data_IF_709118787579
#
_entry.id   IF_709118787579
#
_cell.length_a   1.000
_cell.length_b   1.000
_cell.length_c   1.000
_cell.angle_alpha   90.00
_cell.angle_beta   90.00
_cell.angle_gamma   90.00
#
_symmetry.space_group_name_H-M   'P 1'
#
loop_
_entity.id
_entity.type
_entity.pdbx_description
1 polymer ?
#
# COMPACT_ATOMS: atom_id res chain seq x y z
N UNK A 1 4.29 5.57 3.59
CA UNK A 1 4.66 6.54 2.22
C UNK A 1 3.63 6.29 1.39
N UNK A 2 2.87 7.90 1.21
CA UNK A 2 1.64 8.35 -0.12
C UNK A 2 2.45 9.73 -0.82
N UNK A 3 1.45 9.99 -1.56
CA UNK A 3 1.67 10.95 -2.77
C UNK A 3 1.42 10.33 -3.72
N UNK A 4 1.16 11.34 -5.29
CA UNK A 4 0.90 11.17 -6.57
C UNK A 4 1.75 10.36 -7.11
N UNK A 5 1.48 9.40 -8.09
CA UNK A 5 3.07 8.68 -8.89
C UNK A 5 3.56 9.72 -9.65
N UNK A 6 5.19 9.56 -9.31
CA UNK A 6 6.11 10.03 -9.33
C UNK A 6 6.88 11.31 -8.37
N UNK A 7 5.95 11.34 -7.32
CA UNK A 7 6.63 12.40 -6.03
C UNK A 7 7.68 11.60 -5.59
N UNK A 8 8.34 11.03 -5.76
CA UNK A 8 9.56 10.37 -5.10
C UNK A 8 9.60 8.95 -4.11
N UNK A 9 8.79 8.37 -3.95
CA UNK A 9 8.48 7.54 -2.57
C UNK A 9 8.99 6.05 -3.22
N UNK A 10 9.39 5.78 -4.33
CA UNK A 10 9.87 4.30 -4.68
C UNK A 10 11.59 4.83 -4.01
N UNK A 11 12.18 6.22 -5.07
CA UNK A 11 13.35 6.24 -5.26
C UNK A 11 13.76 6.62 -3.56
N UNK A 12 12.83 7.22 -2.57
CA UNK A 12 13.11 7.50 -1.47
C UNK A 12 13.41 6.05 -0.35
N UNK A 13 12.82 5.24 -1.16
CA UNK A 13 13.00 3.74 -0.41
C UNK A 13 14.53 3.27 -0.91
N UNK A 14 14.34 3.32 -2.19
CA UNK A 14 15.52 2.51 -2.78
C UNK A 14 17.22 3.23 -1.80
N UNK A 15 16.81 4.52 -2.07
CA UNK A 15 17.96 5.30 -1.26
C UNK A 15 18.14 4.42 0.23
N UNK A 16 17.08 4.81 0.98
CA UNK A 16 17.32 4.05 2.56
C UNK A 16 17.72 2.75 2.29
N UNK A 17 17.64 1.97 0.96
CA UNK A 17 18.09 0.30 0.81
C UNK A 17 19.25 0.91 0.78
N UNK A 18 20.08 1.64 0.52
CA UNK A 18 21.32 1.78 -0.65
C UNK A 18 21.44 1.19 -1.76
N UNK A 19 20.35 1.39 -2.36
CA UNK A 19 20.32 0.72 -4.12
C UNK A 19 20.37 2.58 -4.94
N UNK A 20 20.37 3.55 -4.35
CA UNK A 20 20.44 4.73 -5.29
C UNK A 20 21.00 5.64 -4.62
N UNK A 21 22.31 6.18 -5.12
CA UNK A 21 22.80 7.41 -4.65
C UNK A 21 21.89 8.49 -4.33
N UNK A 22 22.15 9.38 -3.16
CA UNK A 22 21.74 10.62 -2.35
C UNK A 22 22.63 11.25 -2.15
N UNK A 23 22.36 12.27 -1.34
CA UNK A 23 23.08 13.09 -0.97
C UNK A 23 22.68 13.79 -0.04
N UNK A 24 23.05 13.92 1.58
CA UNK A 24 22.58 14.45 2.96
C UNK A 24 22.81 12.91 3.79
N UNK A 25 22.03 13.21 4.83
CA UNK A 25 22.29 12.18 5.86
C UNK A 25 21.01 11.60 6.06
N UNK A 26 21.20 10.05 6.43
CA UNK A 26 20.57 9.14 7.09
C UNK A 26 20.96 8.65 8.09
N UNK A 27 20.46 8.86 9.61
CA UNK A 27 20.81 8.21 10.73
C UNK A 27 19.85 7.24 11.62
N UNK A 28 19.86 6.04 11.38
CA UNK A 28 19.20 5.67 12.43
C UNK A 28 19.90 4.55 13.93
N UNK A 29 19.08 5.01 14.85
CA UNK A 29 19.20 4.25 16.17
C UNK A 29 20.71 4.97 16.58
N UNK A 30 21.57 4.30 15.87
CA UNK A 30 23.14 4.70 16.73
C UNK A 30 24.05 4.47 15.28
N UNK A 31 23.61 4.68 14.27
CA UNK A 31 24.69 4.13 13.04
C UNK A 31 24.32 4.94 11.69
N UNK A 32 25.16 5.81 11.09
CA UNK A 32 24.66 6.42 10.10
C UNK A 32 24.96 5.68 8.88
N UNK A 33 24.10 6.19 7.85
CA UNK A 33 24.13 4.99 6.73
C UNK A 33 24.59 6.15 5.52
N UNK A 34 24.17 7.49 5.72
CA UNK A 34 24.93 7.96 4.69
C UNK A 34 24.93 9.60 5.60
N UNK A 35 25.98 10.23 4.97
CA UNK A 35 26.96 11.52 5.20
C UNK A 35 27.58 11.82 4.22
N UNK A 36 27.78 13.16 4.10
CA UNK A 36 29.10 13.78 3.19
C UNK A 36 30.13 12.99 2.74
N UNK A 37 30.54 12.24 3.73
CA UNK A 37 31.94 11.07 2.95
C UNK A 37 31.75 9.74 3.63
N UNK A 38 30.62 9.61 3.78
CA UNK A 38 30.07 7.93 4.31
C UNK A 38 28.65 7.62 3.66
N UNK A 39 28.82 6.32 2.78
CA UNK A 39 27.98 5.64 2.75
C UNK A 39 27.81 4.46 3.15
N UNK A 40 26.91 4.15 3.61
CA UNK A 40 26.79 2.26 4.13
C UNK A 40 26.30 1.53 3.23
N UNK A 41 26.94 0.70 2.75
CA UNK A 41 26.49 -0.21 1.27
C UNK A 41 25.21 -0.94 2.45
N UNK A 42 24.47 -1.32 0.97
CA UNK A 42 23.28 -1.98 1.31
C UNK A 42 23.03 -3.58 1.86
N UNK A 43 24.23 -4.37 1.96
CA UNK A 43 24.79 -5.46 2.42
C UNK A 43 24.68 -5.12 4.05
N UNK A 44 24.73 -3.93 4.41
CA UNK A 44 25.04 -3.81 6.03
C UNK A 44 24.14 -3.08 6.51
N UNK A 45 22.92 -2.50 5.69
CA UNK A 45 22.05 -1.97 6.44
C UNK A 45 20.75 -2.76 7.36
N UNK A 46 21.19 -4.07 7.73
CA UNK A 46 19.93 -4.34 8.21
C UNK A 46 18.55 -4.45 7.67
N UNK A 47 18.51 -4.46 6.47
CA UNK A 47 16.98 -3.78 5.60
C UNK A 47 16.38 -5.32 5.18
N UNK A 48 15.54 -5.70 5.30
CA UNK A 48 14.66 -6.56 4.22
C UNK A 48 13.68 -5.92 3.55
N UNK A 49 13.55 -5.65 1.82
CA UNK A 49 13.22 -5.12 0.69
C UNK A 49 11.73 -5.59 -0.17
N UNK A 50 10.85 -5.24 0.17
CA UNK A 50 9.96 -6.36 -0.64
C UNK A 50 9.55 -5.21 -1.95
N UNK A 51 10.10 -5.71 -2.90
CA UNK A 51 9.54 -4.83 -4.12
C UNK A 51 8.42 -5.23 -4.52
N UNK A 52 7.49 -4.00 -6.04
CA UNK A 52 6.79 -4.16 -6.43
C UNK A 52 6.27 -5.35 -7.81
N UNK A 53 7.23 -5.34 -8.00
CA UNK A 53 7.93 -6.32 -9.25
C UNK A 53 7.90 -8.34 -8.70
N UNK A 54 8.06 -8.93 -7.22
CA UNK A 54 8.46 -9.93 -6.46
C UNK A 54 9.54 -9.61 -6.69
N UNK A 55 10.60 -9.61 -7.42
CA UNK A 55 12.17 -10.15 -7.83
C UNK A 55 12.41 -11.24 -7.45
N UNK A 56 11.74 -12.17 -7.50
CA UNK A 56 11.85 -14.03 -7.48
C UNK A 56 12.50 -14.04 -8.55
N UNK A 57 13.49 -14.93 -7.85
CA UNK A 57 14.70 -15.89 -8.71
C UNK A 57 13.85 -16.85 -9.39
N UNK A 58 13.48 -16.92 -10.86
CA UNK A 58 12.98 -17.51 -11.85
C UNK A 58 13.25 -18.84 -11.69
N UNK A 59 14.10 -18.95 -11.73
CA UNK A 59 14.95 -20.57 -11.29
C UNK A 59 15.66 -21.22 -9.93
N UNK A 60 14.82 -20.70 -9.10
CA UNK A 60 14.94 -21.25 -7.67
C UNK A 60 13.47 -21.48 -7.69
N UNK A 61 13.27 -23.17 -6.89
CA UNK A 61 12.23 -23.11 -5.76
C UNK A 61 11.74 -21.97 -4.79
N UNK A 62 10.84 -21.95 -4.39
CA UNK A 62 10.37 -21.26 -3.02
C UNK A 62 10.94 -21.46 -2.71
N UNK A 63 11.32 -22.11 -1.47
CA UNK A 63 12.31 -22.69 -0.53
C UNK A 63 13.74 -21.90 -0.96
N UNK A 64 14.27 -22.04 -2.16
CA UNK A 64 15.06 -21.49 -2.21
C UNK A 64 16.25 -20.66 -2.92
N UNK A 65 14.51 -20.17 -2.71
CA UNK A 65 14.10 -18.69 -2.66
C UNK A 65 14.91 -17.49 -1.56
N UNK A 66 14.18 -18.38 -0.51
CA UNK A 66 14.36 -17.89 1.08
C UNK A 66 15.83 -18.22 1.22
N UNK A 67 16.20 -19.45 0.87
CA UNK A 67 18.06 -19.82 1.46
C UNK A 67 18.66 -19.33 0.99
N UNK A 68 18.65 -18.71 -0.48
CA UNK A 68 19.50 -17.76 -0.59
C UNK A 68 20.11 -16.89 -0.45
N UNK A 69 18.86 -16.08 0.69
CA UNK A 69 19.52 -14.92 1.59
C UNK A 69 20.00 -15.72 3.04
N UNK A 70 19.35 -16.64 3.55
CA UNK A 70 19.97 -17.13 4.66
C UNK A 70 19.68 -18.65 4.87
N UNK A 71 20.70 -19.41 4.98
CA UNK A 71 20.67 -20.93 4.54
C UNK A 71 19.78 -21.43 6.38
N UNK A 72 19.01 -20.82 6.65
CA UNK A 72 18.25 -21.13 8.20
C UNK A 72 17.08 -21.71 7.68
N UNK A 73 17.19 -22.76 7.28
CA UNK A 73 15.97 -23.81 7.15
C UNK A 73 14.48 -24.22 7.82
N UNK A 74 14.95 -23.22 9.54
CA UNK A 74 14.13 -23.43 10.23
C UNK A 74 13.20 -22.57 10.27
N UNK A 75 14.09 -21.49 9.96
CA UNK A 75 13.37 -19.66 10.18
C UNK A 75 12.71 -20.08 8.62
N UNK A 76 13.37 -20.48 7.32
CA UNK A 76 12.51 -21.00 6.12
C UNK A 76 10.90 -20.99 6.21
N UNK A 77 11.39 -22.62 6.91
CA UNK A 77 9.90 -23.73 7.33
C UNK A 77 8.94 -22.38 7.96
N UNK A 78 9.82 -22.11 9.00
CA UNK A 78 8.59 -21.39 10.01
C UNK A 78 7.60 -20.16 9.31
N UNK A 79 8.72 -19.23 8.45
CA UNK A 79 8.08 -18.04 7.27
C UNK A 79 6.87 -19.28 6.60
N UNK A 80 7.08 -19.96 5.84
CA UNK A 80 6.54 -20.72 4.51
C UNK A 80 5.03 -21.22 5.24
N UNK A 81 5.22 -21.93 6.46
CA UNK A 81 4.11 -21.91 7.22
C UNK A 81 3.14 -21.06 7.77
N UNK A 82 4.00 -19.86 8.38
CA UNK A 82 2.91 -18.83 8.52
C UNK A 82 2.34 -18.20 7.76
N UNK A 83 2.79 -18.27 6.40
CA UNK A 83 2.61 -17.61 5.08
C UNK A 83 1.35 -18.77 3.98
N UNK A 84 1.21 -19.79 4.95
CA UNK A 84 0.34 -21.14 4.32
C UNK A 84 1.19 -21.24 2.68
N UNK A 85 2.38 -21.17 3.05
CA UNK A 85 3.15 -21.73 1.74
C UNK A 85 3.75 -23.04 1.84
N UNK A 86 3.62 -23.63 2.72
CA UNK A 86 4.52 -24.83 3.05
C UNK A 86 4.50 -26.12 2.27
N UNK A 87 3.50 -26.19 1.46
CA UNK A 87 3.02 -27.02 0.44
C UNK A 87 3.82 -26.73 -0.97
N UNK A 88 3.99 -25.52 -0.86
CA UNK A 88 4.66 -24.98 -2.39
C UNK A 88 5.63 -24.81 -2.51
N UNK A 89 6.22 -25.47 -1.09
CA UNK A 89 8.32 -24.87 -1.16
C UNK A 89 9.06 -25.54 -2.14
N UNK A 90 8.80 -26.50 -2.74
CA UNK A 90 9.36 -26.99 -4.17
C UNK A 90 9.02 -26.51 -5.32
N UNK A 91 7.82 -25.58 -5.29
CA UNK A 91 7.31 -25.52 -6.78
C UNK A 91 8.56 -23.69 -7.03
N UNK A 92 8.47 -23.27 -8.64
CA UNK A 92 8.37 -22.23 -9.30
C UNK A 92 8.09 -21.26 -9.27
N UNK A 93 8.68 -20.14 -9.31
CA UNK A 93 7.81 -18.49 -9.51
C UNK A 93 6.82 -18.16 -10.44
N UNK A 94 7.46 -19.21 -11.37
CA UNK A 94 6.00 -19.16 -12.80
C UNK A 94 4.64 -19.99 -12.80
N UNK A 95 4.79 -20.52 -11.80
CA UNK A 95 3.55 -21.61 -11.29
C UNK A 95 2.54 -20.90 -10.13
N UNK A 96 2.81 -19.78 -9.95
CA UNK A 96 2.31 -19.19 -8.18
C UNK A 96 1.52 -18.09 -8.92
N UNK A 97 0.45 -17.99 -8.23
CA UNK A 97 -0.46 -16.69 -8.38
C UNK A 97 0.54 -15.38 -7.93
N UNK A 98 -0.13 -14.17 -8.67
CA UNK A 98 0.74 -13.29 -7.37
C UNK A 98 0.35 -12.62 -6.67
N UNK A 99 -0.53 -13.26 -5.11
CA UNK A 99 -0.50 -13.49 -4.23
C UNK A 99 0.30 -14.11 -3.47
N UNK A 100 0.62 -15.20 -4.25
CA UNK A 100 1.72 -16.15 -3.63
C UNK A 100 3.04 -16.07 -3.91
N UNK A 101 3.32 -15.04 -4.60
CA UNK A 101 4.59 -14.60 -5.15
C UNK A 101 4.54 -13.54 -3.89
N UNK A 102 3.86 -12.88 -3.76
CA UNK A 102 4.27 -11.45 -2.82
C UNK A 102 4.53 -12.09 -1.27
N UNK A 103 3.75 -13.25 -0.93
CA UNK A 103 4.10 -13.94 0.47
C UNK A 103 5.65 -14.64 0.25
N UNK A 104 5.92 -14.29 -1.06
CA UNK A 104 7.45 -15.67 -0.86
C UNK A 104 8.05 -14.23 -1.21
N UNK A 105 8.20 -12.95 -1.62
CA UNK A 105 8.75 -11.48 -1.32
C UNK A 105 9.56 -11.98 0.03
N UNK A 106 7.72 -11.13 0.86
CA UNK A 106 7.93 -10.74 2.15
C UNK A 106 8.91 -12.18 2.82
N UNK A 107 8.47 -13.50 3.04
CA UNK A 107 9.35 -14.26 3.66
C UNK A 107 10.89 -14.20 3.65
N UNK A 108 11.10 -14.26 2.19
CA UNK A 108 12.54 -13.45 1.86
C UNK A 108 13.07 -12.54 2.06
N UNK A 109 12.48 -11.39 2.40
CA UNK A 109 12.86 -10.39 2.85
C UNK A 109 12.88 -10.23 4.44
N UNK A 110 12.25 -11.02 4.75
CA UNK A 110 12.20 -11.45 6.57
C UNK A 110 13.50 -12.43 7.01
N UNK A 111 14.02 -13.42 5.77
CA UNK A 111 15.30 -14.19 6.77
C UNK A 111 16.16 -13.68 6.95
N UNK A 112 16.84 -12.26 6.77
CA UNK A 112 18.01 -12.17 7.83
C UNK A 112 17.62 -10.99 8.54
N UNK A 113 16.01 -11.51 9.30
CA UNK A 113 15.89 -11.27 10.58
C UNK A 113 15.80 -9.03 10.66
N UNK A 114 15.43 -8.51 9.14
CA UNK A 114 15.77 -7.43 9.40
C UNK A 114 15.20 -6.58 10.43
N UNK A 115 16.02 -5.55 10.98
CA UNK A 115 15.25 -4.11 11.80
C UNK A 115 14.37 -3.27 11.11
N UNK A 116 14.58 -3.11 9.79
CA UNK A 116 13.64 -2.06 8.88
C UNK A 116 13.47 -2.74 7.87
N UNK A 117 11.89 -3.20 7.40
CA UNK A 117 11.52 -3.49 5.83
C UNK A 117 10.64 -2.64 5.58
N UNK A 118 11.48 -2.53 4.16
CA UNK A 118 10.57 -1.56 3.11
C UNK A 118 9.83 -2.52 2.46
N UNK A 119 8.66 -1.64 2.01
CA UNK A 119 7.40 -2.38 1.03
C UNK A 119 6.97 -1.05 0.09
N UNK A 120 7.26 -1.57 -1.14
CA UNK A 120 6.72 -0.69 -2.22
C UNK A 120 5.83 -1.22 -3.04
N UNK A 121 4.22 -0.97 -2.89
CA UNK A 121 3.31 -0.89 -3.13
C UNK A 121 2.48 -2.59 -3.20
N UNK A 122 2.89 -3.22 -2.09
CA UNK A 122 3.21 -4.93 -1.12
C UNK A 122 1.44 -5.38 -2.24
N UNK A 123 0.23 -4.48 -2.13
CA UNK A 123 -0.92 -4.98 -2.33
C UNK A 123 -1.52 -4.10 -3.44
N UNK A 124 -0.51 -3.59 -4.41
CA UNK A 124 -1.60 -2.89 -5.88
C UNK A 124 -2.03 -4.16 -7.11
N UNK A 125 -0.96 -4.98 -6.85
CA UNK A 125 -1.39 -6.32 -7.78
C UNK A 125 -2.46 -7.02 -7.52
N UNK A 126 -3.41 -7.33 -6.25
CA UNK A 126 -4.38 -8.01 -5.81
C UNK A 126 -5.92 -7.78 -5.75
N UNK A 127 -6.32 -9.00 -5.98
CA UNK A 127 -8.07 -8.21 -5.58
C UNK A 127 -8.33 -8.15 -4.24
N UNK A 128 -9.49 -7.64 -4.21
CA UNK A 128 -9.67 -7.22 -2.75
C UNK A 128 -9.89 -8.16 -1.52
N UNK A 129 -10.11 -9.57 -2.35
CA UNK A 129 -10.12 -10.92 -0.39
C UNK A 129 -8.61 -11.27 -0.38
N UNK A 130 -8.01 -11.23 -1.66
CA UNK A 130 -6.53 -11.23 -1.29
C UNK A 130 -5.66 -10.25 -1.04
N UNK A 131 -6.05 -8.84 -0.86
CA UNK A 131 -5.14 -8.08 -0.35
C UNK A 131 -5.76 -7.30 1.19
N UNK A 132 -7.03 -8.21 1.57
CA UNK A 132 -7.80 -7.82 3.10
C UNK A 132 -6.58 -9.35 3.54
N UNK A 133 -6.86 -10.29 2.92
CA UNK A 133 -5.66 -11.82 3.36
C UNK A 133 -4.56 -11.29 3.79
N UNK A 134 -3.96 -10.39 2.82
CA UNK A 134 -2.46 -10.25 3.03
C UNK A 134 -1.78 -8.99 3.85
N UNK A 135 -2.99 -8.16 3.91
CA UNK A 135 -3.03 -6.95 4.97
C UNK A 135 -2.88 -7.67 6.64
N UNK A 136 -3.74 -9.00 6.70
CA UNK A 136 -3.23 -9.57 7.90
C UNK A 136 -2.21 -10.34 8.20
N UNK A 137 -1.83 -10.89 7.31
CA UNK A 137 -0.43 -11.72 7.31
C UNK A 137 0.77 -10.65 7.43
N UNK A 138 0.58 -9.03 6.91
CA UNK A 138 1.80 -8.36 7.05
C UNK A 138 1.66 -7.61 8.31
N UNK A 139 0.44 -7.73 9.40
CA UNK A 139 0.45 -7.35 10.67
C UNK A 139 1.11 -8.30 11.50
N UNK A 140 0.47 -9.51 11.33
CA UNK A 140 0.73 -11.04 12.29
C UNK A 140 2.68 -11.34 11.87
N UNK A 141 3.44 -10.86 11.03
CA UNK A 141 4.90 -10.67 10.92
C UNK A 141 5.27 -9.50 11.13
N UNK A 142 4.55 -8.54 10.85
CA UNK A 142 5.55 -7.27 11.94
C UNK A 142 5.21 -7.13 13.77
N UNK A 143 4.19 -7.81 14.09
CA UNK A 143 4.02 -8.68 15.24
C UNK A 143 5.59 -9.13 15.77
N UNK A 144 5.60 -10.54 15.24
CA UNK A 144 6.02 -11.36 15.35
C UNK A 144 7.73 -10.76 15.54
N UNK A 145 8.47 -10.39 13.88
CA UNK A 145 9.58 -9.71 14.22
C UNK A 145 9.77 -8.33 14.74
N UNK A 146 9.01 -7.88 15.21
CA UNK A 146 9.17 -6.46 15.78
C UNK A 146 9.91 -5.60 14.42
N UNK A 147 9.58 -5.49 13.82
CA UNK A 147 10.40 -4.68 12.63
C UNK A 147 9.96 -3.35 12.49
N UNK A 148 10.50 -2.41 12.22
CA UNK A 148 10.36 -1.04 11.57
C UNK A 148 9.82 -1.01 10.19
N UNK A 149 8.12 -0.77 9.94
CA UNK A 149 7.66 -1.11 8.63
C UNK A 149 7.96 0.15 7.76
N UNK A 150 8.67 0.76 6.88
CA UNK A 150 8.16 1.54 5.31
C UNK A 150 7.16 0.91 4.60
N UNK A 151 6.40 1.36 4.37
CA UNK A 151 5.41 0.66 2.95
C UNK A 151 4.95 2.11 2.49
N UNK A 152 5.04 1.81 1.12
CA UNK A 152 4.50 2.64 0.05
C UNK A 152 3.21 2.20 -0.60
N UNK A 153 1.95 3.27 -0.13
CA UNK A 153 0.96 2.71 -0.59
C UNK A 153 0.28 3.88 -1.31
N UNK A 154 -0.63 3.66 -2.39
CA UNK A 154 -1.94 5.04 -2.21
C UNK A 154 -2.83 4.65 -2.34
N UNK A 155 -3.48 3.29 -1.61
CA UNK A 155 -4.77 3.17 -1.09
C UNK A 155 -5.13 3.73 0.26
N UNK A 156 -5.93 4.50 0.79
CA UNK A 156 -6.48 5.03 1.93
C UNK A 156 -6.10 4.44 2.89
N UNK A 157 -7.37 3.06 2.36
CA UNK A 157 -7.86 2.03 3.44
C UNK A 157 -6.72 0.99 3.82
N UNK A 158 -5.71 0.87 3.27
CA UNK A 158 -4.58 -0.01 4.00
C UNK A 158 -3.78 0.92 4.60
N UNK A 159 -3.44 2.26 4.16
CA UNK A 159 -3.08 3.17 5.07
C UNK A 159 -3.62 3.08 6.56
N UNK A 160 -4.52 3.45 6.44
CA UNK A 160 -5.75 3.49 7.67
C UNK A 160 -5.41 2.46 8.51
N UNK A 161 -5.63 0.98 7.86
CA UNK A 161 -5.54 -0.09 8.35
C UNK A 161 -4.18 -1.12 8.96
N UNK A 162 -2.61 -0.36 8.19
CA UNK A 162 -1.71 -0.94 8.46
C UNK A 162 -0.87 -0.13 9.20
N UNK A 163 -1.25 1.58 8.42
CA UNK A 163 -0.08 2.26 9.19
C UNK A 163 -0.72 3.08 11.02
N UNK A 164 0.54 3.37 11.42
CA UNK A 164 -0.03 4.21 12.57
C UNK A 164 1.19 5.64 12.67
N UNK A 165 1.49 6.18 11.56
CA UNK A 165 1.96 7.45 10.67
C UNK A 165 2.25 7.23 9.60
N UNK A 166 1.73 8.62 8.84
CA UNK A 166 1.33 8.68 6.99
C UNK A 166 2.33 9.86 6.82
N UNK A 167 3.35 10.05 6.15
CA UNK A 167 3.92 10.46 5.23
C UNK A 167 3.94 10.92 4.47
N UNK A 168 2.98 12.01 3.57
CA UNK A 168 3.00 12.71 2.44
C UNK A 168 3.73 13.37 1.19
N UNK A 169 4.29 12.50 0.02
CA UNK A 169 5.29 13.02 -0.32
C UNK A 169 4.58 13.71 -1.87
N UNK A 170 5.44 14.74 -2.32
CA UNK A 170 5.06 15.79 -3.24
C UNK A 170 6.24 16.50 -3.79
N UNK A 171 6.64 15.92 -4.75
CA UNK A 171 7.68 16.21 -5.95
C UNK A 171 9.14 16.16 -5.01
N UNK A 172 9.25 15.06 -4.17
CA UNK A 172 10.02 14.80 -3.21
C UNK A 172 10.43 15.68 -2.08
N UNK A 173 9.12 16.38 -1.51
CA UNK A 173 8.77 17.33 -0.10
C UNK A 173 8.06 16.28 0.59
N UNK A 174 8.17 16.49 1.98
CA UNK A 174 7.21 16.16 2.83
C UNK A 174 5.95 17.15 2.70
N UNK A 175 4.58 17.01 2.45
CA UNK A 175 3.40 17.65 2.59
C UNK A 175 2.84 17.93 3.71
N UNK A 176 2.94 17.14 4.01
CA UNK A 176 2.42 15.97 5.99
C UNK A 176 2.73 14.96 5.84
N UNK A 177 2.66 15.18 7.39
CA UNK A 177 2.97 14.48 8.34
C UNK A 177 2.09 14.17 9.45
N UNK A 178 1.52 12.94 9.76
CA UNK A 178 0.86 12.49 11.16
C UNK A 178 -0.04 11.54 11.35
N UNK A 179 -1.13 10.73 11.98
CA UNK A 179 -1.79 9.81 11.87
C UNK A 179 -2.24 9.62 10.91
N UNK A 180 -2.52 8.54 10.22
CA UNK A 180 -3.40 8.18 8.97
C UNK A 180 -5.25 8.85 9.31
N UNK A 181 -5.23 8.95 10.40
CA UNK A 181 -6.90 9.29 10.75
C UNK A 181 -6.48 10.99 10.52
N UNK A 182 -5.39 11.91 10.99
CA UNK A 182 -5.75 13.13 11.04
C UNK A 182 -5.56 13.70 9.37
N UNK A 183 -4.67 12.83 8.57
CA UNK A 183 -4.47 13.64 7.14
C UNK A 183 -5.32 12.98 6.47
N UNK A 184 -5.83 11.60 6.82
CA UNK A 184 -7.20 11.17 5.52
C UNK A 184 -8.57 11.53 5.76
N UNK A 185 -9.10 11.84 7.46
CA UNK A 185 -10.30 12.54 7.43
C UNK A 185 -10.21 13.80 8.07
N UNK A 186 -10.64 14.37 7.46
CA UNK A 186 -10.75 15.92 7.47
C UNK A 186 -12.00 16.43 8.29
N UNK A 187 -12.01 15.54 9.70
CA UNK A 187 -13.24 16.10 10.00
C UNK A 187 -12.73 17.20 11.05
N UNK A 188 -13.54 18.72 10.25
CA UNK A 188 -13.11 19.86 10.81
C UNK A 188 -14.49 20.61 10.18
N UNK A 189 -15.76 20.33 11.04
CA UNK A 189 -17.16 20.66 10.65
C UNK A 189 -17.85 19.88 10.22
N UNK A 190 -19.39 19.80 10.46
CA UNK A 190 -20.42 19.13 10.35
C UNK A 190 -20.09 18.25 9.01
N UNK A 191 -20.38 16.47 9.58
CA UNK A 191 -19.97 15.59 9.03
C UNK A 191 -20.29 15.54 7.15
N UNK A 192 -20.19 15.88 6.31
CA UNK A 192 -20.43 15.63 4.86
C UNK A 192 -19.72 14.45 4.40
N UNK A 193 -20.28 13.49 4.32
CA UNK A 193 -19.87 12.74 3.41
C UNK A 193 -19.46 13.02 1.99
N UNK A 194 -18.50 12.91 1.28
CA UNK A 194 -18.12 13.39 -0.05
C UNK A 194 -17.48 12.49 -0.74
N UNK A 195 -17.71 11.97 -1.59
CA UNK A 195 -17.24 10.59 -3.25
C UNK A 195 -16.86 11.70 -3.96
N UNK A 196 -15.22 11.45 -4.35
CA UNK A 196 -15.41 12.02 -5.68
C UNK A 196 -15.50 10.60 -7.18
N UNK A 197 -16.22 11.50 -8.24
CA UNK A 197 -16.81 9.98 -8.67
C UNK A 197 -16.39 10.72 -10.50
N UNK A 198 -16.91 10.48 -11.51
CA UNK A 198 -17.15 10.59 -12.79
C UNK A 198 -18.63 10.49 -13.22
N UNK A 199 -19.74 11.50 -13.68
CA UNK A 199 -21.21 11.67 -14.64
C UNK A 199 -20.81 10.59 -16.16
N UNK A 200 -21.35 9.77 -15.38
CA UNK A 200 -21.49 9.29 -16.59
C UNK A 200 -22.43 9.18 -17.47
N UNK A 201 -23.95 9.33 -17.09
CA UNK A 201 -24.78 9.72 -17.52
C UNK A 201 -25.88 10.33 -16.74
N UNK A 202 -26.86 10.94 -17.58
CA UNK A 202 -27.79 11.49 -16.87
C UNK A 202 -29.43 11.14 -17.54
N UNK A 203 -30.08 10.44 -16.85
CA UNK A 203 -30.96 9.97 -17.54
C UNK A 203 -32.35 11.09 -16.84
N UNK A 204 -33.40 11.15 -17.49
CA UNK A 204 -34.67 11.75 -17.29
C UNK A 204 -35.95 10.48 -16.79
N UNK A 205 -36.18 10.53 -15.97
CA UNK A 205 -37.25 9.53 -15.17
C UNK A 205 -38.58 10.78 -14.68
N UNK A 206 -39.52 10.59 -15.52
CA UNK A 206 -40.77 11.50 -15.19
C UNK A 206 -40.69 12.88 -14.92
N UNK A 207 -40.52 13.58 -14.05
CA UNK A 207 -40.32 14.69 -13.53
C UNK A 207 -38.89 14.96 -13.32
N UNK A 208 -37.95 13.84 -12.73
CA UNK A 208 -36.82 13.50 -11.37
C UNK A 208 -35.41 13.69 -13.23
N UNK A 209 -34.50 13.66 -12.48
CA UNK A 209 -32.87 13.75 -13.54
C UNK A 209 -32.53 12.98 -12.17
N UNK A 210 -31.52 11.30 -12.80
CA UNK A 210 -31.17 10.62 -12.51
C UNK A 210 -29.89 10.79 -12.82
N UNK A 211 -29.01 10.87 -12.06
CA UNK A 211 -27.13 11.45 -12.66
C UNK A 211 -26.65 9.95 -12.15
N UNK A 212 -25.65 8.93 -13.05
CA UNK A 212 -25.23 7.40 -12.58
C UNK A 212 -23.76 8.09 -12.56
N UNK A 213 -23.24 7.93 -11.51
CA UNK A 213 -21.96 8.51 -11.28
C UNK A 213 -21.24 7.23 -10.67
N UNK A 214 -20.18 7.15 -11.43
CA UNK A 214 -18.76 6.24 -10.89
C UNK A 214 -17.81 6.36 -10.04
N UNK A 215 -18.13 5.68 -8.86
CA UNK A 215 -17.39 6.07 -7.59
C UNK A 215 -16.12 4.67 -7.44
N UNK A 216 -14.96 4.77 -8.08
CA UNK A 216 -13.97 3.83 -8.06
C UNK A 216 -14.94 2.71 -8.70
N UNK A 217 -15.45 1.20 -8.51
CA UNK A 217 -15.90 0.59 -9.05
C UNK A 217 -17.74 -0.17 -9.23
N UNK A 218 -17.73 1.25 -8.33
CA UNK A 218 -19.29 1.05 -8.23
C UNK A 218 -20.11 2.45 -8.73
N UNK A 219 -21.07 1.67 -9.46
CA UNK A 219 -22.13 3.08 -9.90
C UNK A 219 -23.27 3.70 -8.76
N UNK A 220 -23.42 4.63 -8.45
CA UNK A 220 -24.34 5.36 -7.79
C UNK A 220 -24.92 6.06 -8.59
N UNK A 221 -26.42 6.18 -8.39
CA UNK A 221 -27.81 6.72 -8.51
C UNK A 221 -28.23 8.11 -7.95
N UNK A 222 -27.92 9.18 -8.27
CA UNK A 222 -28.19 10.46 -7.30
C UNK A 222 -29.71 11.08 -8.36
N UNK A 223 -30.01 11.18 -7.59
CA UNK A 223 -31.10 12.22 -8.40
C UNK A 223 -30.74 13.72 -7.87
N UNK A 224 -31.08 14.37 -9.15
CA UNK A 224 -30.85 15.81 -9.09
C UNK A 224 -31.67 16.36 -9.70
N UNK A 225 -31.68 18.17 -9.65
CA UNK A 225 -33.06 18.94 -9.79
C UNK A 225 -32.24 19.11 -11.24
N UNK A 226 -33.54 19.99 -12.33
CA UNK A 226 -33.34 20.12 -13.31
C UNK A 226 -32.35 21.17 -13.63
N UNK A 227 -32.05 22.26 -12.06
CA UNK A 227 -31.24 23.49 -12.25
C UNK A 227 -29.34 22.83 -11.91
N UNK A 228 -29.53 21.54 -11.24
CA UNK A 228 -28.17 21.24 -11.03
C UNK A 228 -27.76 20.68 -12.44
N UNK A 229 -29.02 19.77 -13.33
CA UNK A 229 -28.37 19.19 -14.69
C UNK A 229 -27.73 20.31 -15.41
N UNK A 230 -28.36 21.27 -15.79
CA UNK A 230 -27.31 22.45 -16.52
C UNK A 230 -26.44 22.43 -16.33
N UNK A 231 -25.67 22.34 -15.23
CA UNK A 231 -23.92 22.77 -15.02
C UNK A 231 -23.64 21.31 -15.00
N UNK A 232 -24.06 20.90 -15.54
CA UNK A 232 -22.97 18.93 -15.25
C UNK A 232 -23.16 18.34 -16.89
N UNK A 233 -21.71 18.15 -17.23
CA UNK A 233 -21.30 17.99 -18.46
C UNK A 233 -21.03 16.30 -17.94
N UNK A 234 -21.16 15.48 -19.22
CA UNK A 234 -20.86 13.78 -19.08
C UNK A 234 -19.49 13.79 -19.15
N UNK A 235 -18.90 12.96 -18.67
CA UNK A 235 -17.55 12.59 -18.16
C UNK A 235 -17.14 13.74 -17.60
N UNK A 236 -17.44 14.52 -16.85
CA UNK A 236 -16.54 15.36 -15.62
C UNK A 236 -16.44 14.50 -14.37
N UNK A 237 -15.51 15.08 -13.78
CA UNK A 237 -15.48 14.83 -12.54
C UNK A 237 -16.41 15.78 -11.48
N UNK A 238 -17.02 14.93 -10.69
CA UNK A 238 -18.14 14.92 -9.50
C UNK A 238 -17.75 15.07 -8.34
N UNK A 239 -18.06 15.62 -7.23
CA UNK A 239 -18.18 15.58 -5.81
C UNK A 239 -19.68 15.69 -5.40
N UNK A 240 -20.29 13.74 -5.21
CA UNK A 240 -21.35 13.89 -3.80
C UNK A 240 -20.77 13.89 -3.15
N UNK A 241 -21.62 14.74 -2.56
CA UNK A 241 -21.88 15.04 -1.08
C UNK A 241 -23.23 15.09 -0.34
N UNK A 242 -23.57 14.64 0.68
CA UNK A 242 -24.70 14.65 1.66
C UNK A 242 -24.69 15.35 2.82
N UNK A 243 -25.57 16.32 3.16
CA UNK A 243 -25.81 16.60 4.58
C UNK A 243 -25.64 15.48 5.55
N UNK A 244 -25.36 15.30 6.63
CA UNK A 244 -25.30 14.56 6.96
C UNK A 244 -27.00 13.89 8.02
N UNK A 245 -27.44 13.36 7.47
CA UNK A 245 -28.20 12.44 8.23
C UNK A 245 -27.61 11.02 8.96
N UNK A 246 -27.50 10.73 10.46
CA UNK A 246 -27.30 9.56 10.47
C UNK A 246 -27.00 8.32 9.93
N UNK A 247 -26.00 8.40 9.50
CA UNK A 247 -25.66 6.68 8.64
C UNK A 247 -25.71 5.57 9.35
N UNK A 248 -26.92 4.60 8.75
CA UNK A 248 -27.06 3.55 9.50
C UNK A 248 -26.31 2.50 9.08
N UNK A 249 -25.57 1.98 9.54
CA UNK A 249 -24.43 0.65 9.42
C UNK A 249 -24.90 -0.62 9.92
N UNK A 250 -24.98 -1.15 9.00
CA UNK A 250 -25.33 -2.57 9.13
C UNK A 250 -24.34 -3.63 8.66
N UNK A 251 -23.86 -4.20 9.37
CA UNK A 251 -23.15 -5.53 9.60
C UNK A 251 -23.78 -6.56 8.91
N UNK A 252 -23.27 -7.09 7.66
CA UNK A 252 -23.18 -8.27 7.01
C UNK A 252 -22.91 -9.76 7.75
#
# INVERSE_FOLDING_TARGET
LAGLSGSGKTTLLRILAGLEEANGTINTSNTFWLNDKFCLPSQKREIGFVFQDYALFPNFSVIDNLLYVNKDKDLANYLLKMTELDELKNRFPQTLSGGQKQRISMCRALMNRPKILLMDEPLSALDSNMRTKLQDEILALHKEFGTTTIMVSHDSSEIYRLANRMVVLNYGQIISDGTPKEILLKTKGSQKFSFEGELLDIVKVDVIYVAIVSIGQQLVEVVVSKDEVINLEIGQRVTLSTKAFSPIIQGQ
#
